data_IF_490943070118
#
_entry.id   IF_490943070118
#
_cell.length_a   1.000
_cell.length_b   1.000
_cell.length_c   1.000
_cell.angle_alpha   90.00
_cell.angle_beta   90.00
_cell.angle_gamma   90.00
#
_symmetry.space_group_name_H-M   'P 1'
#
loop_
_entity.id
_entity.type
_entity.pdbx_description
1 polymer ?
#
# COMPACT_ATOMS: atom_id res chain seq x y z
N UNK A 1 3.24 -17.88 -1.10
CA UNK A 1 4.53 -16.81 -1.34
C UNK A 1 3.99 -15.85 -0.31
N UNK A 2 5.27 -15.27 0.03
CA UNK A 2 5.19 -14.01 1.30
C UNK A 2 4.90 -12.97 0.56
N UNK A 3 4.23 -11.95 1.20
CA UNK A 3 4.35 -10.75 0.75
C UNK A 3 5.77 -10.18 0.20
N UNK A 4 6.08 -8.62 -0.55
CA UNK A 4 7.03 -8.53 -1.45
C UNK A 4 6.77 -6.92 -1.32
N UNK A 5 8.02 -5.97 -1.58
CA UNK A 5 7.83 -4.70 -2.21
C UNK A 5 8.75 -4.47 -3.27
N UNK A 6 8.73 -3.88 -4.19
CA UNK A 6 9.45 -3.28 -5.44
C UNK A 6 9.75 -2.08 -5.80
N UNK A 7 10.46 -1.40 -5.83
CA UNK A 7 10.46 -0.15 -6.22
C UNK A 7 10.37 0.12 -7.71
N UNK A 8 9.01 0.92 -7.72
CA UNK A 8 8.98 1.05 -9.30
C UNK A 8 9.73 2.03 -10.15
N UNK A 9 10.42 1.74 -11.04
CA UNK A 9 11.66 2.21 -12.18
C UNK A 9 10.95 3.42 -12.66
N UNK A 10 11.68 4.79 -11.84
CA UNK A 10 10.90 6.11 -12.59
C UNK A 10 11.02 6.01 -14.07
N UNK A 11 10.08 6.91 -14.58
CA UNK A 11 9.75 6.79 -15.87
C UNK A 11 9.17 5.53 -16.59
N UNK A 12 8.75 4.14 -15.84
CA UNK A 12 8.02 3.15 -16.33
C UNK A 12 6.62 3.56 -16.67
N UNK A 13 5.90 3.05 -17.31
CA UNK A 13 4.76 2.81 -17.48
C UNK A 13 4.01 2.50 -16.41
N UNK A 14 3.93 2.32 -15.49
CA UNK A 14 3.42 1.84 -14.68
C UNK A 14 3.33 3.20 -13.70
N UNK A 15 4.96 3.43 -13.07
CA UNK A 15 5.06 4.60 -12.73
C UNK A 15 4.55 5.79 -12.88
N UNK A 16 4.51 5.90 -14.14
CA UNK A 16 3.62 6.95 -15.02
C UNK A 16 2.23 7.01 -14.57
N UNK A 17 1.56 5.75 -15.09
CA UNK A 17 0.10 5.81 -14.74
C UNK A 17 0.12 5.96 -12.93
N UNK A 18 0.55 5.62 -12.47
CA UNK A 18 -0.09 5.98 -11.04
C UNK A 18 0.45 7.06 -10.37
N UNK A 19 1.59 7.91 -10.84
CA UNK A 19 2.23 9.26 -10.56
C UNK A 19 1.10 10.14 -11.16
N UNK A 20 0.68 9.45 -12.14
CA UNK A 20 -0.38 10.85 -13.03
C UNK A 20 -1.71 10.83 -12.58
N UNK A 21 -2.19 9.25 -12.00
CA UNK A 21 -3.93 9.68 -11.02
C UNK A 21 -3.08 10.11 -9.69
N UNK A 22 -2.14 10.20 -8.93
CA UNK A 22 -1.89 10.43 -7.69
C UNK A 22 -1.93 12.27 -7.69
N UNK A 23 -1.32 13.03 -8.80
CA UNK A 23 -0.97 14.46 -9.18
C UNK A 23 -2.34 15.01 -9.82
N UNK A 24 -3.44 13.96 -10.16
CA UNK A 24 -4.69 14.90 -10.19
C UNK A 24 -5.53 14.50 -8.98
N UNK A 25 -5.43 13.88 -7.84
CA UNK A 25 -6.16 14.55 -6.53
C UNK A 25 -5.47 16.20 -6.11
N UNK A 26 -4.48 16.56 -6.30
CA UNK A 26 -3.98 17.48 -5.84
C UNK A 26 -4.07 19.44 -6.86
N UNK A 27 -5.30 20.06 -6.62
CA UNK A 27 -5.55 21.29 -7.19
C UNK A 27 -4.58 22.85 -6.90
N UNK A 28 -3.61 22.62 -6.06
CA UNK A 28 -3.17 23.75 -5.84
C UNK A 28 -1.25 23.69 -5.76
N UNK A 29 -0.78 22.56 -4.99
CA UNK A 29 -0.13 22.28 -5.16
C UNK A 29 0.39 20.90 -4.89
N UNK A 30 1.41 20.66 -6.34
CA UNK A 30 1.62 19.54 -6.49
C UNK A 30 2.22 18.76 -5.53
N UNK A 31 2.53 17.63 -4.89
CA UNK A 31 3.25 17.25 -4.45
C UNK A 31 4.83 16.27 -5.15
N UNK A 32 5.80 16.84 -4.49
CA UNK A 32 7.17 15.84 -4.76
C UNK A 32 7.27 14.50 -4.29
N UNK A 33 7.09 13.52 -5.49
CA UNK A 33 6.94 12.20 -5.58
C UNK A 33 8.77 11.56 -5.33
N UNK A 34 8.96 11.00 -3.72
CA UNK A 34 10.41 10.54 -3.66
C UNK A 34 10.34 9.04 -4.25
N UNK A 35 9.41 7.83 -3.98
CA UNK A 35 9.68 6.97 -4.69
C UNK A 35 8.10 6.67 -4.75
N UNK A 36 7.75 5.37 -5.85
CA UNK A 36 6.86 4.63 -5.63
C UNK A 36 7.08 3.42 -5.41
N UNK A 37 6.18 2.71 -4.33
CA UNK A 37 6.77 1.50 -3.92
C UNK A 37 5.37 0.58 -4.33
N UNK A 38 5.81 -0.76 -5.13
CA UNK A 38 4.47 -1.64 -5.31
C UNK A 38 4.89 -3.24 -4.23
N UNK A 39 3.84 -3.27 -4.06
CA UNK A 39 3.41 -4.37 -2.64
C UNK A 39 2.64 -5.50 -3.58
N UNK A 40 3.66 -6.64 -2.98
CA UNK A 40 2.63 -7.36 -3.61
C UNK A 40 2.07 -8.59 -2.21
N UNK A 41 0.99 -8.40 -2.22
CA UNK A 41 0.61 -9.26 -0.80
C UNK A 41 0.59 -10.75 -0.89
N UNK A 42 0.48 -11.37 0.20
CA UNK A 42 0.95 -12.51 0.49
C UNK A 42 -0.71 -12.76 -0.56
N UNK A 43 -0.39 -14.61 -0.61
CA UNK A 43 -1.52 -15.83 -1.52
C UNK A 43 -2.97 -15.35 -0.39
N UNK A 44 -2.58 -15.45 0.53
CA UNK A 44 -3.57 -15.37 1.76
C UNK A 44 -4.62 -14.51 1.68
N UNK A 45 -4.34 -13.33 1.55
CA UNK A 45 -4.57 -12.20 1.34
C UNK A 45 -5.39 -11.80 0.22
N UNK A 46 -4.51 -11.95 -0.81
CA UNK A 46 -4.97 -12.04 -2.92
C UNK A 46 -6.27 -12.99 -3.15
N UNK A 47 -5.95 -13.88 -2.59
CA UNK A 47 -7.23 -15.02 -2.62
C UNK A 47 -8.58 -14.46 -1.85
N UNK A 48 -8.18 -13.57 -0.18
CA UNK A 48 -9.71 -13.50 0.54
C UNK A 48 -9.67 -12.12 -0.63
N UNK A 49 -9.02 -11.31 -0.96
CA UNK A 49 -9.88 -10.08 -2.04
C UNK A 49 -10.46 -10.79 -3.33
N UNK A 50 -10.30 -12.03 -4.00
CA UNK A 50 -10.34 -11.94 -4.88
C UNK A 50 -11.87 -12.73 -4.93
N UNK A 51 -11.64 -13.60 -3.59
CA UNK A 51 -13.14 -14.19 -3.48
C UNK A 51 -14.16 -13.51 -3.04
N UNK A 52 -13.93 -12.19 -2.05
CA UNK A 52 -15.10 -11.08 -1.86
C UNK A 52 -15.15 -10.30 -2.98
N UNK A 53 -14.30 -10.47 -4.06
CA UNK A 53 -15.03 -9.61 -5.17
C UNK A 53 -15.68 -10.74 -6.08
N UNK A 54 -15.37 -12.06 -6.20
CA UNK A 54 -16.71 -12.66 -6.96
C UNK A 54 -17.80 -12.81 -5.59
N UNK A 55 -17.51 -12.31 -4.61
CA UNK A 55 -18.84 -12.56 -4.06
C UNK A 55 -20.09 -11.30 -4.12
N UNK A 56 -19.09 -10.45 -4.84
CA UNK A 56 -20.03 -8.85 -4.76
C UNK A 56 -19.51 -8.48 -6.20
N UNK A 57 -19.72 -9.15 -6.98
CA UNK A 57 -19.53 -8.87 -8.48
C UNK A 57 -20.43 -7.84 -9.19
N UNK A 58 -21.35 -7.71 -8.55
CA UNK A 58 -22.38 -6.54 -8.97
C UNK A 58 -21.99 -4.99 -8.41
N UNK A 59 -20.83 -4.65 -7.88
CA UNK A 59 -19.80 -3.74 -6.64
C UNK A 59 -19.05 -2.93 -7.36
N UNK A 60 -19.41 -2.11 -7.19
CA UNK A 60 -18.52 -1.10 -8.35
C UNK A 60 -17.34 -0.92 -7.16
N UNK A 61 -15.96 -0.99 -8.22
CA UNK A 61 -14.57 -0.88 -7.48
C UNK A 61 -13.80 0.26 -7.72
N UNK A 62 -13.67 0.67 -6.70
CA UNK A 62 -12.83 2.07 -6.36
C UNK A 62 -11.21 1.77 -6.17
N UNK A 63 -10.60 2.74 -6.47
CA UNK A 63 -9.42 2.84 -6.00
C UNK A 63 -9.40 4.47 -5.33
N UNK A 64 -8.78 4.24 -3.76
CA UNK A 64 -8.78 5.06 -2.85
C UNK A 64 -7.49 5.33 -2.38
N UNK A 65 -7.31 6.50 -1.79
CA UNK A 65 -5.84 6.93 -1.15
C UNK A 65 -6.06 6.63 0.27
N UNK A 66 -5.34 6.15 0.90
CA UNK A 66 -4.80 5.88 2.69
C UNK A 66 -3.75 6.12 2.98
N UNK A 67 -3.91 7.31 3.67
CA UNK A 67 -2.64 7.70 4.13
C UNK A 67 -2.59 7.30 5.60
N UNK A 68 -0.86 6.97 6.03
CA UNK A 68 -0.37 6.61 6.92
C UNK A 68 0.58 7.38 7.30
N UNK A 69 0.96 6.97 8.60
CA UNK A 69 2.02 6.93 9.13
C UNK A 69 3.22 6.28 9.41
N UNK A 70 4.73 6.36 8.59
CA UNK A 70 5.40 5.60 8.78
C UNK A 70 6.71 6.25 9.86
N UNK A 71 6.86 4.95 10.80
CA UNK A 71 8.21 5.24 12.12
C UNK A 71 8.97 4.36 11.82
N UNK A 72 9.42 3.73 10.11
CA UNK A 72 10.49 3.10 9.64
C UNK A 72 11.11 3.36 8.64
N UNK A 73 12.40 3.62 8.61
CA UNK A 73 13.28 3.87 6.61
C UNK A 73 12.88 2.90 5.46
N UNK A 74 11.35 3.12 5.38
CA UNK A 74 10.89 2.22 3.67
C UNK A 74 12.18 2.23 2.89
N UNK A 75 12.36 3.25 2.40
CA UNK A 75 13.53 3.40 1.31
C UNK A 75 14.76 2.74 1.01
N UNK A 76 15.51 2.45 2.35
CA UNK A 76 16.04 1.56 2.85
C UNK A 76 16.00 0.08 3.12
N UNK A 77 14.66 -0.52 2.50
CA UNK A 77 14.55 -1.69 2.25
C UNK A 77 15.10 -2.25 0.81
N UNK A 78 16.25 -2.19 1.22
CA UNK A 78 17.18 -3.16 0.41
C UNK A 78 16.96 -4.64 -0.11
N UNK A 79 16.10 -5.28 0.37
CA UNK A 79 15.73 -6.51 0.14
C UNK A 79 13.89 -7.19 0.46
N UNK A 80 13.70 -7.61 -0.34
CA UNK A 80 12.49 -8.27 0.14
C UNK A 80 12.41 -9.09 1.68
N UNK A 81 13.59 -10.04 1.86
CA UNK A 81 13.47 -10.47 3.15
C UNK A 81 13.41 -9.48 4.45
N UNK A 82 13.86 -7.98 4.18
CA UNK A 82 13.80 -7.10 5.63
C UNK A 82 12.39 -6.46 5.33
N UNK A 83 11.12 -7.07 4.70
CA UNK A 83 10.08 -6.52 4.47
C UNK A 83 9.09 -5.87 5.78
N UNK A 84 9.80 -5.87 6.91
CA UNK A 84 9.72 -4.96 8.03
C UNK A 84 9.92 -5.73 9.44
N UNK A 85 10.75 -5.12 10.15
CA UNK A 85 11.09 -5.42 11.55
C UNK A 85 10.44 -4.88 12.37
N UNK A 86 9.79 -3.78 12.16
CA UNK A 86 8.90 -3.07 13.54
C UNK A 86 7.70 -2.94 12.91
N UNK A 87 6.85 -3.79 13.81
CA UNK A 87 5.43 -3.52 14.22
C UNK A 87 4.52 -2.52 14.29
N UNK A 88 5.22 -1.73 15.02
CA UNK A 88 4.99 -0.04 15.05
C UNK A 88 4.71 0.82 13.90
N UNK A 89 5.35 0.22 12.88
CA UNK A 89 5.36 1.38 11.76
C UNK A 89 4.19 0.73 10.79
N UNK A 90 2.94 2.11 10.72
CA UNK A 90 2.15 1.94 10.19
C UNK A 90 2.13 0.86 8.79
N UNK A 91 3.09 1.45 7.99
CA UNK A 91 2.99 0.72 6.49
C UNK A 91 3.71 -0.86 6.85
N UNK A 92 3.97 -1.15 7.39
CA UNK A 92 4.46 -2.43 8.04
C UNK A 92 3.59 -3.37 8.39
N UNK A 93 2.65 -2.75 8.97
CA UNK A 93 1.48 -3.47 9.93
C UNK A 93 0.71 -4.05 8.82
N UNK A 94 0.26 -2.73 7.68
CA UNK A 94 -0.24 -2.70 6.42
C UNK A 94 0.43 -4.03 5.58
N UNK A 95 1.72 -4.21 5.27
CA UNK A 95 2.24 -5.09 4.25
C UNK A 95 2.04 -6.46 4.89
N UNK A 96 2.30 -6.81 5.96
CA UNK A 96 2.17 -7.65 6.92
C UNK A 96 0.75 -8.30 7.33
N UNK A 97 -0.50 -7.63 7.52
CA UNK A 97 -1.17 -7.95 8.19
C UNK A 97 -3.15 -7.34 7.24
N UNK A 98 -2.46 -6.61 6.12
CA UNK A 98 -3.47 -6.16 5.36
C UNK A 98 -3.71 -4.82 6.01
N UNK A 99 -4.58 -3.63 5.87
CA UNK A 99 -5.29 -2.50 6.20
C UNK A 99 -6.70 -3.45 7.51
N UNK A 100 -5.98 -2.90 8.93
CA UNK A 100 -6.91 -3.55 9.61
C UNK A 100 -7.03 -2.04 10.60
N UNK A 101 -8.47 -2.16 10.87
CA UNK A 101 -9.38 -1.00 12.02
C UNK A 101 -8.43 -0.87 13.03
N UNK A 102 -8.46 -2.00 13.92
CA UNK A 102 -7.47 -1.98 15.22
C UNK A 102 -5.92 -1.97 15.00
N UNK A 103 -5.25 -1.11 13.86
CA UNK A 103 -4.04 -1.27 13.69
C UNK A 103 -4.05 0.52 12.81
N UNK A 104 -5.27 0.97 12.70
CA UNK A 104 -5.15 2.15 11.76
C UNK A 104 -5.67 3.16 13.14
N UNK A 105 -5.88 2.68 14.15
CA UNK A 105 -6.35 3.25 15.43
C UNK A 105 -5.82 3.23 16.86
N UNK A 106 -4.86 3.20 17.26
CA UNK A 106 -4.43 2.86 18.46
C UNK A 106 -5.02 3.79 19.72
N UNK A 107 -5.95 4.46 19.50
CA UNK A 107 -6.97 5.32 20.42
C UNK A 107 -8.36 5.99 19.59
N UNK A 108 -8.90 4.19 19.63
CA UNK A 108 -10.47 4.10 19.93
C UNK A 108 -11.34 3.25 19.03
N UNK A 109 -12.02 2.38 19.83
CA UNK A 109 -13.22 1.58 19.19
C UNK A 109 -13.80 1.55 17.90
N UNK A 110 -14.30 0.39 17.71
CA UNK A 110 -15.26 -0.13 17.13
C UNK A 110 -15.95 0.22 16.07
#
# INVERSE_FOLDING_TARGET
MNSSITPLVTNSPEYNSVSANFRTQFQRTLPKIHSILKIKMSNQFMNRFENFKKQKMNYSKLLLYHGTKYSCNIKDLKSTEMLCSHLKCGVCGIIKNGPKLTMANNNGNG
#
